data_IF_486451056083
#
_entry.id   IF_486451056083
#
_cell.length_a   1.000
_cell.length_b   1.000
_cell.length_c   1.000
_cell.angle_alpha   90.00
_cell.angle_beta   90.00
_cell.angle_gamma   90.00
#
_symmetry.space_group_name_H-M   'P 1'
#
loop_
_entity.id
_entity.type
_entity.pdbx_description
1 polymer ?
#
# COMPACT_ATOMS: atom_id res chain seq x y z
N UNK A 1 -30.55 -5.97 4.71
CA UNK A 1 -29.30 -5.07 4.16
C UNK A 1 -28.00 -5.67 4.87
N UNK A 2 -27.15 -6.09 3.85
CA UNK A 2 -26.31 -6.87 4.52
C UNK A 2 -24.78 -5.71 4.37
N UNK A 3 -24.54 -5.50 5.68
CA UNK A 3 -23.39 -4.85 5.86
C UNK A 3 -22.60 -5.05 5.49
N UNK A 4 -21.65 -4.65 4.29
CA UNK A 4 -20.48 -5.71 4.10
C UNK A 4 -19.13 -4.89 5.36
N UNK A 5 -18.81 -5.99 5.70
CA UNK A 5 -17.80 -6.01 6.74
C UNK A 5 -16.78 -4.44 6.14
N UNK A 6 -16.46 -3.34 7.19
CA UNK A 6 -15.90 -2.85 6.89
C UNK A 6 -14.27 -3.31 7.21
N UNK A 7 -13.53 -3.04 5.85
CA UNK A 7 -12.63 -3.40 5.35
C UNK A 7 -12.10 -2.74 7.04
N UNK A 8 -11.41 -1.87 7.29
CA UNK A 8 -10.91 -1.33 8.12
C UNK A 8 -11.04 -2.16 9.66
N UNK A 9 -11.96 -2.39 10.00
CA UNK A 9 -12.23 -3.47 11.00
C UNK A 9 -11.31 -4.97 11.02
N UNK A 10 -10.95 -5.19 9.90
CA UNK A 10 -10.29 -6.75 9.64
C UNK A 10 -8.90 -6.46 9.45
N UNK A 11 -8.47 -4.88 9.86
CA UNK A 11 -6.77 -4.81 9.70
C UNK A 11 -5.91 -5.46 10.49
N UNK A 12 -4.78 -6.20 10.11
CA UNK A 12 -3.76 -6.38 11.12
C UNK A 12 -2.71 -5.38 11.36
N UNK A 13 -2.79 -4.38 10.57
CA UNK A 13 -1.74 -3.59 10.94
C UNK A 13 -2.26 -2.62 12.07
N UNK A 14 -3.93 -2.45 11.94
CA UNK A 14 -4.18 -1.27 13.19
C UNK A 14 -4.93 -2.00 14.02
N UNK A 15 -5.16 -3.72 14.79
CA UNK A 15 -5.14 -4.26 15.02
C UNK A 15 -4.27 -4.63 16.36
N UNK A 16 -2.67 -4.09 15.63
CA UNK A 16 -1.54 -4.54 16.06
C UNK A 16 -0.84 -2.81 16.77
N UNK A 17 -1.41 -1.82 16.07
CA UNK A 17 -1.34 -0.58 16.34
C UNK A 17 -1.69 -0.15 17.49
N UNK A 18 -3.16 -1.26 17.68
CA UNK A 18 -3.69 -0.37 19.05
C UNK A 18 -3.64 -1.57 20.42
N UNK A 19 -2.71 -2.70 20.33
CA UNK A 19 -2.41 -3.34 21.20
C UNK A 19 -2.84 -4.92 21.27
N UNK A 20 -3.75 -4.51 19.76
CA UNK A 20 -4.86 -6.29 20.02
C UNK A 20 -4.32 -6.78 19.46
N UNK A 21 -4.37 -8.66 19.62
CA UNK A 21 -3.97 -9.63 19.08
C UNK A 21 -4.80 -9.87 17.44
N UNK A 22 -3.60 -10.49 16.71
CA UNK A 22 -3.82 -10.30 15.08
C UNK A 22 -3.52 -12.04 14.26
N UNK A 23 -3.74 -12.47 13.64
CA UNK A 23 -3.36 -13.82 13.03
C UNK A 23 -2.14 -14.05 12.76
N UNK A 24 -1.45 -13.11 12.53
CA UNK A 24 -0.11 -12.47 12.19
C UNK A 24 0.62 -11.17 12.50
N UNK A 25 2.20 -11.61 12.63
CA UNK A 25 2.79 -10.07 12.67
C UNK A 25 1.98 -9.02 11.30
N UNK A 26 1.91 -7.88 11.34
CA UNK A 26 1.69 -6.92 10.48
C UNK A 26 3.23 -6.65 10.09
N UNK A 27 3.50 -6.44 8.68
CA UNK A 27 4.52 -6.15 8.14
C UNK A 27 4.43 -5.18 6.90
N UNK A 28 5.06 -3.95 6.85
CA UNK A 28 5.55 -3.15 6.04
C UNK A 28 6.61 -2.71 5.75
N UNK A 29 7.49 -2.16 4.38
CA UNK A 29 8.49 -1.19 4.65
C UNK A 29 7.92 0.09 4.07
N UNK A 30 9.10 0.94 5.03
CA UNK A 30 9.30 2.16 4.62
C UNK A 30 9.70 2.24 3.18
N UNK A 31 9.27 3.52 2.08
CA UNK A 31 9.49 3.35 0.61
C UNK A 31 9.52 1.97 -0.21
N UNK A 32 8.32 1.43 0.39
CA UNK A 32 7.88 0.05 -0.41
C UNK A 32 7.97 0.67 -1.98
N UNK A 33 7.17 1.39 -2.34
CA UNK A 33 6.37 2.15 -3.30
C UNK A 33 7.40 2.80 -4.03
N UNK A 34 8.82 2.39 -4.98
CA UNK A 34 9.90 2.57 -5.24
C UNK A 34 10.53 1.93 -6.25
N UNK A 35 12.25 2.28 -6.85
CA UNK A 35 12.76 2.17 -7.53
C UNK A 35 13.43 0.99 -7.53
N UNK A 36 13.21 0.00 -6.33
CA UNK A 36 13.12 -1.40 -6.08
C UNK A 36 12.28 -2.46 -7.04
N UNK A 37 10.87 -1.66 -7.34
CA UNK A 37 10.18 -2.43 -8.04
C UNK A 37 10.40 -2.02 -9.57
N UNK A 38 10.36 -3.13 -10.39
CA UNK A 38 10.33 -2.85 -11.80
C UNK A 38 9.04 -2.07 -12.64
N UNK A 39 7.75 -2.55 -11.94
CA UNK A 39 6.27 -1.70 -12.08
C UNK A 39 6.50 -0.33 -11.37
N UNK A 40 6.91 -0.38 -10.73
CA UNK A 40 7.19 1.37 -10.55
C UNK A 40 8.21 2.42 -11.25
N UNK A 41 9.19 1.87 -12.19
CA UNK A 41 10.08 2.72 -13.21
C UNK A 41 9.32 2.44 -14.76
N UNK A 42 8.32 1.36 -14.75
CA UNK A 42 7.35 1.54 -16.17
C UNK A 42 6.03 2.99 -15.67
N UNK A 43 5.68 2.57 -14.71
CA UNK A 43 4.58 3.83 -15.07
C UNK A 43 5.18 4.95 -14.35
N UNK A 44 5.74 5.35 -13.78
CA UNK A 44 6.79 6.19 -13.49
C UNK A 44 7.04 7.45 -14.45
N UNK A 45 7.63 6.53 -15.73
CA UNK A 45 8.72 6.82 -16.68
C UNK A 45 10.08 7.61 -16.20
N UNK A 46 10.41 8.27 -17.15
CA UNK A 46 11.24 9.50 -17.36
C UNK A 46 10.48 10.73 -17.13
N UNK A 47 11.12 10.83 -15.48
CA UNK A 47 10.34 12.53 -15.44
C UNK A 47 10.76 12.50 -13.99
N UNK A 48 10.76 13.76 -13.22
CA UNK A 48 10.40 14.11 -11.81
C UNK A 48 9.31 13.23 -11.11
N UNK A 49 9.44 12.57 -9.71
CA UNK A 49 8.79 12.34 -8.83
C UNK A 49 7.52 13.63 -8.06
N UNK A 50 7.94 14.70 -8.26
CA UNK A 50 6.85 15.97 -7.93
C UNK A 50 6.28 15.60 -9.12
N UNK A 51 6.20 15.78 -10.34
CA UNK A 51 4.72 15.32 -11.22
C UNK A 51 4.10 14.28 -11.15
N UNK A 52 4.66 13.30 -11.32
CA UNK A 52 3.59 12.08 -11.07
C UNK A 52 2.95 12.12 -9.69
N UNK A 53 3.39 12.63 -8.86
CA UNK A 53 3.03 12.48 -7.46
C UNK A 53 1.46 13.74 -7.56
N UNK A 54 1.69 15.00 -8.67
CA UNK A 54 0.57 15.52 -8.93
C UNK A 54 -0.32 14.46 -9.70
N UNK A 55 -0.53 13.56 -10.14
CA UNK A 55 -1.19 12.70 -11.19
C UNK A 55 -2.02 11.94 -9.80
N UNK A 56 -3.30 12.15 -9.25
CA UNK A 56 -3.99 11.23 -8.41
C UNK A 56 -3.66 9.99 -8.84
N UNK A 57 -4.72 9.07 -9.87
CA UNK A 57 -4.44 7.82 -10.27
C UNK A 57 -3.02 7.37 -10.53
N UNK A 58 -2.23 8.19 -10.55
CA UNK A 58 -0.62 7.57 -10.94
C UNK A 58 0.16 7.20 -9.44
N UNK A 59 -0.26 8.21 -8.70
CA UNK A 59 0.23 8.10 -7.50
C UNK A 59 -0.45 7.23 -6.86
N UNK A 60 -1.84 6.72 -6.67
CA UNK A 60 -2.47 5.53 -6.27
C UNK A 60 -2.30 4.16 -6.78
N UNK A 61 -1.92 4.09 -8.34
CA UNK A 61 -1.41 2.95 -8.29
C UNK A 61 0.19 2.86 -7.95
N UNK A 62 0.92 3.84 -8.14
CA UNK A 62 2.22 3.55 -7.74
C UNK A 62 2.14 3.27 -6.19
N UNK A 63 1.02 3.16 -5.46
CA UNK A 63 1.25 2.88 -4.03
C UNK A 63 0.68 1.78 -3.45
N UNK A 64 -0.31 1.05 -4.65
CA UNK A 64 -1.11 -0.06 -4.77
C UNK A 64 -0.08 -1.20 -4.62
N UNK A 65 1.14 -0.76 -5.93
CA UNK A 65 1.93 -1.82 -6.38
C UNK A 65 2.62 -2.75 -5.23
N UNK A 66 3.13 -2.55 -4.49
CA UNK A 66 4.07 -3.18 -2.86
C UNK A 66 2.97 -4.48 -2.21
N UNK A 67 1.19 -3.95 -2.21
CA UNK A 67 0.66 -4.27 -1.04
C UNK A 67 0.16 -5.45 -2.54
N UNK A 68 0.33 -4.83 -3.80
CA UNK A 68 -0.46 -6.29 -4.85
C UNK A 68 0.41 -7.40 -5.05
N UNK A 69 2.02 -6.88 -4.99
CA UNK A 69 3.10 -7.96 -5.18
C UNK A 69 3.37 -8.72 -4.10
N UNK A 70 3.46 -7.95 -3.10
CA UNK A 70 4.53 -8.77 -1.74
C UNK A 70 3.21 -9.25 -0.48
N UNK A 71 1.83 -8.67 -0.54
CA UNK A 71 0.89 -9.00 0.22
C UNK A 71 0.78 -8.12 1.63
N UNK A 72 1.67 -6.54 1.65
CA UNK A 72 1.71 -6.25 2.81
C UNK A 72 0.76 -5.85 3.41
N UNK A 73 0.47 -5.50 4.70
CA UNK A 73 -0.31 -4.95 6.02
C UNK A 73 -1.15 -3.65 5.61
N UNK A 74 0.09 -2.91 5.26
CA UNK A 74 0.09 -1.60 4.95
C UNK A 74 0.51 -0.73 3.82
#
# INVERSE_FOLDING_TARGET
>A
MSTSPNATTESPFLAAAAGRHYLHTPVWFMRQAGRSLPEYKAIRGDGSILEAIKQPDLAAEITLQPVQRYGVDA
#
